data_IF_392412782135
#
_entry.id   IF_392412782135
#
_cell.length_a   1.000
_cell.length_b   1.000
_cell.length_c   1.000
_cell.angle_alpha   90.00
_cell.angle_beta   90.00
_cell.angle_gamma   90.00
#
_symmetry.space_group_name_H-M   'P 1'
#
loop_
_entity.id
_entity.type
_entity.pdbx_description
1 polymer ?
#
# COMPACT_ATOMS: atom_id res chain seq x y z
N UNK A 1 9.28 -4.29 -12.78
CA UNK A 1 9.64 -4.10 -11.34
C UNK A 1 8.38 -4.28 -10.63
N UNK A 2 7.43 -3.17 -11.04
CA UNK A 2 6.45 -3.40 -9.99
C UNK A 2 5.57 -4.32 -9.61
N UNK A 3 5.02 -4.98 -10.63
CA UNK A 3 4.44 -6.04 -10.67
C UNK A 3 5.01 -7.40 -9.88
N UNK A 4 6.26 -7.44 -9.97
CA UNK A 4 7.02 -8.54 -9.11
C UNK A 4 6.84 -8.34 -8.14
N UNK A 5 7.13 -6.82 -7.26
CA UNK A 5 7.38 -6.13 -6.16
C UNK A 5 6.06 -6.90 -5.51
N UNK A 6 5.04 -6.49 -6.04
CA UNK A 6 3.92 -6.57 -5.69
C UNK A 6 3.33 -8.08 -5.82
N UNK A 7 3.61 -8.83 -6.49
CA UNK A 7 3.60 -10.40 -6.00
C UNK A 7 4.23 -10.87 -5.16
N UNK A 8 5.58 -10.29 -5.08
CA UNK A 8 6.22 -11.09 -3.74
C UNK A 8 5.41 -10.09 -2.49
N UNK A 9 5.09 -8.91 -2.30
CA UNK A 9 4.38 -8.29 -1.13
C UNK A 9 3.28 -9.15 -1.06
N UNK A 10 2.43 -9.74 -2.00
CA UNK A 10 1.14 -10.23 -2.12
C UNK A 10 1.44 -11.63 -1.08
N UNK A 11 2.46 -12.44 -1.67
CA UNK A 11 2.94 -13.73 -0.88
C UNK A 11 3.13 -13.26 0.46
N UNK A 12 3.69 -12.85 0.52
CA UNK A 12 4.18 -12.32 2.33
C UNK A 12 2.48 -11.87 3.00
N UNK A 13 2.07 -11.00 2.55
CA UNK A 13 0.45 -10.66 3.16
C UNK A 13 -0.14 -12.29 3.48
N UNK A 14 -0.45 -13.16 1.99
CA UNK A 14 -1.02 -14.14 2.46
C UNK A 14 -0.33 -15.12 3.17
N UNK A 15 0.70 -15.04 3.62
CA UNK A 15 1.26 -16.06 5.25
C UNK A 15 1.21 -15.47 6.22
N UNK A 16 1.02 -13.97 6.02
CA UNK A 16 0.53 -13.17 7.06
C UNK A 16 -0.80 -13.36 7.91
N UNK A 17 -1.74 -13.42 6.88
CA UNK A 17 -2.81 -14.39 6.88
C UNK A 17 -3.27 -15.40 7.07
N UNK A 18 -2.94 -16.12 6.93
CA UNK A 18 -2.83 -17.40 7.07
C UNK A 18 -3.60 -17.98 5.71
N UNK A 19 -3.77 -17.54 4.62
CA UNK A 19 -4.66 -17.84 3.39
C UNK A 19 -3.94 -19.47 2.63
N UNK A 20 -4.80 -20.00 2.49
CA UNK A 20 -4.87 -21.10 2.28
C UNK A 20 -3.45 -21.05 0.31
N UNK A 21 -2.80 -22.14 0.22
CA UNK A 21 -1.53 -22.47 -0.97
C UNK A 21 -2.83 -21.56 -2.77
N UNK A 22 -3.72 -22.22 -2.81
CA UNK A 22 -4.89 -21.42 -3.90
C UNK A 22 -4.99 -20.05 -3.69
N UNK A 23 -5.27 -19.69 -2.88
CA UNK A 23 -5.47 -18.20 -2.26
C UNK A 23 -4.38 -17.31 -2.32
N UNK A 24 -3.19 -17.86 -1.97
CA UNK A 24 -2.25 -17.18 -1.60
C UNK A 24 -1.41 -17.34 -3.42
N UNK A 25 -1.53 -18.23 -4.11
CA UNK A 25 -1.20 -17.82 -5.54
C UNK A 25 -1.90 -17.23 -6.80
N UNK A 26 -3.47 -17.44 -5.95
CA UNK A 26 -4.28 -16.25 -6.80
C UNK A 26 -3.80 -14.95 -6.34
N UNK A 27 -3.79 -14.52 -4.77
CA UNK A 27 -3.17 -13.22 -4.62
C UNK A 27 -1.43 -12.84 -5.13
N UNK A 28 -0.80 -13.78 -5.65
CA UNK A 28 0.22 -13.61 -6.08
C UNK A 28 0.14 -13.06 -7.96
N UNK A 29 -0.58 -13.72 -8.27
CA UNK A 29 -0.63 -13.70 -9.85
C UNK A 29 -1.84 -12.52 -9.63
N UNK A 30 -2.53 -12.46 -8.88
CA UNK A 30 -3.04 -10.37 -9.09
C UNK A 30 -2.05 -9.78 -8.50
N UNK A 31 -1.34 -9.39 -8.17
CA UNK A 31 0.16 -8.95 -7.51
C UNK A 31 1.18 -8.85 -9.24
N UNK A 32 1.40 -9.87 -9.65
CA UNK A 32 1.78 -9.65 -11.04
C UNK A 32 0.87 -8.86 -12.58
N UNK A 33 -0.12 -9.47 -12.30
CA UNK A 33 -0.72 -8.71 -13.63
C UNK A 33 -1.45 -7.20 -13.05
N UNK A 34 -1.86 -6.97 -12.46
CA UNK A 34 -2.78 -5.49 -12.08
C UNK A 34 -2.29 -4.68 -12.79
N UNK A 35 -1.25 -4.70 -13.00
CA UNK A 35 -0.76 -3.23 -13.88
C UNK A 35 -0.34 -3.26 -14.99
N UNK A 36 -0.61 -4.42 -15.60
CA UNK A 36 -0.26 -4.90 -16.96
C UNK A 36 -1.12 -3.66 -18.06
N UNK A 37 -1.90 -3.51 -17.62
CA UNK A 37 -2.03 -2.14 -18.76
C UNK A 37 -1.45 -1.13 -18.88
N UNK A 38 -0.76 -0.57 -18.04
CA UNK A 38 0.80 0.42 -17.92
C UNK A 38 1.49 -0.06 -19.47
N UNK A 39 1.67 -1.27 -19.99
CA UNK A 39 2.30 -1.61 -20.82
C UNK A 39 1.94 -0.90 -21.99
N UNK A 40 0.84 -0.49 -22.28
CA UNK A 40 -0.07 -0.13 -23.67
C UNK A 40 -0.01 1.60 -23.74
N UNK A 41 0.03 1.89 -22.20
CA UNK A 41 0.57 3.66 -22.27
C UNK A 41 2.08 4.08 -23.11
N UNK A 42 1.53 5.57 -23.44
CA UNK A 42 3.22 5.93 -23.65
C UNK A 42 4.05 6.07 -22.84
N UNK A 43 5.08 6.14 -23.43
CA UNK A 43 6.58 5.73 -22.48
C UNK A 43 6.87 7.23 -21.57
N UNK A 44 6.41 8.22 -22.58
CA UNK A 44 6.80 9.04 -21.91
C UNK A 44 5.77 9.96 -20.95
N UNK A 45 4.70 9.10 -21.00
CA UNK A 45 3.83 9.70 -19.78
C UNK A 45 4.07 9.04 -18.60
N UNK A 46 4.18 7.77 -18.48
CA UNK A 46 5.03 6.79 -17.58
C UNK A 46 6.21 7.18 -17.02
N UNK A 47 7.25 7.93 -17.33
CA UNK A 47 8.47 8.09 -17.06
C UNK A 47 8.60 9.67 -17.22
N UNK A 48 7.84 10.22 -17.27
CA UNK A 48 7.73 11.93 -17.15
C UNK A 48 8.23 12.29 -15.91
N UNK A 49 9.09 12.85 -16.08
CA UNK A 49 9.82 13.96 -14.51
C UNK A 49 8.57 14.79 -14.43
N UNK A 50 8.49 14.30 -13.00
CA UNK A 50 7.61 15.40 -12.21
C UNK A 50 6.32 14.96 -12.11
N UNK A 51 5.14 16.28 -11.88
CA UNK A 51 3.73 15.68 -11.56
C UNK A 51 3.30 15.80 -12.92
N UNK A 52 2.28 15.10 -13.27
CA UNK A 52 1.38 15.00 -14.10
C UNK A 52 -0.21 15.89 -14.33
N UNK A 53 0.06 16.18 -15.50
CA UNK A 53 -1.23 17.12 -15.63
C UNK A 53 -2.49 16.39 -15.52
N UNK A 54 -4.24 16.93 -15.46
CA UNK A 54 -5.08 16.42 -15.11
C UNK A 54 -5.32 15.52 -16.31
N UNK A 55 -5.10 16.01 -17.57
CA UNK A 55 -5.62 15.39 -19.07
C UNK A 55 -4.58 13.79 -18.86
N UNK A 56 -3.24 14.39 -18.57
CA UNK A 56 -1.95 13.14 -18.75
C UNK A 56 -2.51 12.22 -17.43
N UNK A 57 -3.20 12.49 -16.34
CA UNK A 57 -3.45 11.13 -15.40
C UNK A 57 -4.58 11.06 -15.55
N UNK A 58 -5.97 11.32 -16.76
CA UNK A 58 -6.70 11.01 -17.27
C UNK A 58 -6.44 9.49 -17.89
N UNK A 59 -5.42 9.77 -18.63
CA UNK A 59 -4.79 8.84 -19.63
C UNK A 59 -4.26 7.55 -18.90
N UNK A 60 -3.32 8.10 -17.80
CA UNK A 60 -3.18 6.79 -16.65
C UNK A 60 -4.02 5.72 -16.20
N UNK A 61 -5.30 6.62 -16.08
CA UNK A 61 -6.44 6.07 -14.95
C UNK A 61 -7.25 4.98 -15.96
N UNK A 62 -6.72 5.07 -17.45
CA UNK A 62 -6.98 4.19 -18.17
C UNK A 62 -6.71 2.56 -18.06
N UNK A 63 -5.64 2.44 -17.55
CA UNK A 63 -4.71 1.42 -17.33
C UNK A 63 -5.31 0.12 -17.04
N UNK A 64 -6.11 0.24 -16.04
CA UNK A 64 -7.21 -0.95 -15.09
C UNK A 64 -8.11 -1.50 -16.78
N UNK A 65 -8.42 -0.46 -17.06
CA UNK A 65 -10.14 -1.19 -18.49
C UNK A 65 -8.66 -1.76 -19.65
N UNK A 66 -7.42 -1.40 -20.48
CA UNK A 66 -6.40 -1.51 -21.21
C UNK A 66 -5.98 -2.91 -20.68
N UNK A 67 -5.79 -3.02 -19.30
CA UNK A 67 -5.04 -4.37 -18.82
C UNK A 67 -6.42 -5.70 -18.44
N UNK A 68 -7.27 -5.45 -18.48
CA UNK A 68 -8.92 -5.88 -18.57
C UNK A 68 -8.54 -6.59 -19.67
N UNK A 69 -9.24 -5.70 -20.97
CA UNK A 69 -9.08 -5.77 -22.70
C UNK A 69 -7.99 -7.11 -22.72
N UNK A 70 -6.88 -6.80 -21.84
CA UNK A 70 -5.62 -7.76 -22.38
C UNK A 70 -5.61 -8.88 -21.82
N UNK A 71 -5.97 -9.03 -20.93
CA UNK A 71 -6.31 -10.51 -20.09
C UNK A 71 -7.64 -11.31 -20.07
N UNK A 72 -8.49 -10.08 -20.59
CA UNK A 72 -9.95 -10.91 -20.10
C UNK A 72 -10.15 -12.03 -20.95
N UNK A 73 -9.37 -12.60 -22.18
CA UNK A 73 -9.51 -13.96 -23.00
C UNK A 73 -8.05 -14.96 -22.92
N UNK A 74 -7.25 -14.53 -21.27
CA UNK A 74 -6.40 -15.24 -21.00
C UNK A 74 -6.82 -16.30 -20.23
N UNK A 75 -6.00 -17.65 -19.88
CA UNK A 75 -6.28 -18.62 -19.37
C UNK A 75 -5.97 -18.08 -17.58
N UNK A 76 -7.00 -17.12 -17.00
CA UNK A 76 -6.71 -16.59 -16.04
C UNK A 76 -8.11 -16.40 -14.95
N UNK A 77 -8.24 -16.94 -13.51
CA UNK A 77 -9.13 -16.75 -12.96
C UNK A 77 -9.98 -15.46 -12.71
N UNK A 78 -11.20 -15.27 -12.34
CA UNK A 78 -12.18 -14.26 -11.97
C UNK A 78 -11.09 -13.57 -10.86
N UNK A 79 -11.13 -13.81 -9.85
CA UNK A 79 -10.13 -12.75 -9.32
C UNK A 79 -9.12 -12.28 -9.88
N UNK A 80 -8.31 -12.75 -10.78
CA UNK A 80 -6.74 -12.10 -11.26
C UNK A 80 -7.49 -11.06 -12.70
N UNK A 81 -8.39 -11.52 -12.89
CA UNK A 81 -9.32 -10.50 -14.08
C UNK A 81 -9.45 -9.48 -13.10
N UNK A 82 -10.43 -9.41 -11.94
CA UNK A 82 -10.90 -8.42 -11.85
C UNK A 82 -10.15 -7.66 -10.68
N UNK A 83 -9.12 -8.54 -10.34
CA UNK A 83 -7.90 -7.77 -9.90
C UNK A 83 -6.91 -6.46 -10.86
N UNK A 84 -7.05 -6.80 -12.02
CA UNK A 84 -6.81 -5.79 -13.10
C UNK A 84 -7.09 -4.60 -13.28
N UNK A 85 -8.74 -4.92 -13.05
CA UNK A 85 -9.88 -3.86 -13.12
C UNK A 85 -10.35 -3.08 -12.45
N UNK A 86 -9.54 -3.50 -11.20
CA UNK A 86 -10.72 -2.69 -9.93
C UNK A 86 -9.79 -2.65 -8.71
N UNK A 87 -8.21 -2.55 -8.92
CA UNK A 87 -7.49 -2.25 -7.88
C UNK A 87 -7.17 -0.82 -7.29
N UNK A 88 -7.83 -0.16 -8.56
CA UNK A 88 -8.21 1.00 -7.89
C UNK A 88 -9.31 1.91 -7.32
N UNK A 89 -10.49 0.91 -7.71
CA UNK A 89 -11.72 0.94 -6.86
C UNK A 89 -11.81 1.17 -5.50
N UNK A 90 -11.96 2.26 -4.55
CA UNK A 90 -12.14 2.15 -2.61
C UNK A 90 -13.50 2.06 -2.45
N UNK A 91 -13.98 1.11 -1.09
CA UNK A 91 -14.71 1.37 -0.35
C UNK A 91 -15.83 2.12 -0.39
N UNK A 92 -15.13 3.45 -0.30
CA UNK A 92 -16.24 4.74 -0.48
C UNK A 92 -16.85 5.33 -2.14
N UNK A 93 -16.11 4.38 -2.97
CA UNK A 93 -17.04 5.04 -4.24
C UNK A 93 -15.97 5.65 -4.65
N UNK A 94 -14.51 6.22 -4.17
CA UNK A 94 -14.16 7.38 -4.90
C UNK A 94 -13.22 6.89 -5.80
N UNK A 95 -12.29 5.49 -5.90
CA UNK A 95 -12.29 5.04 -6.55
C UNK A 95 -12.17 5.27 -8.43
N UNK A 96 -11.62 4.36 -9.26
CA UNK A 96 -11.95 4.65 -10.41
C UNK A 96 -11.51 2.89 -11.25
N UNK A 97 -12.02 2.77 -12.42
CA UNK A 97 -12.58 3.49 -13.49
C UNK A 97 -13.98 3.40 -13.40
N UNK A 98 -14.76 2.39 -12.59
CA UNK A 98 -16.38 2.05 -12.36
C UNK A 98 -16.98 3.40 -11.55
N UNK A 99 -16.03 3.73 -10.08
CA UNK A 99 -16.43 4.15 -9.12
C UNK A 99 -17.56 2.76 -8.06
N UNK A 100 -17.08 1.88 -8.13
CA UNK A 100 -17.82 0.49 -7.46
C UNK A 100 -17.32 1.36 -5.88
N UNK A 101 -18.55 0.60 -4.60
CA UNK A 101 -18.44 0.33 -3.71
C UNK A 101 -18.47 -0.88 -2.55
N UNK A 102 -17.62 -0.60 -1.80
CA UNK A 102 -18.15 -1.96 -0.32
C UNK A 102 -18.09 -3.05 -1.89
N UNK A 103 -19.06 -4.51 -1.19
CA UNK A 103 -18.76 -5.36 -2.06
C UNK A 103 -18.58 -5.88 -2.94
N UNK A 104 -19.28 -4.92 -4.14
CA UNK A 104 -19.15 -5.17 -5.47
C UNK A 104 -17.80 -5.23 -5.57
N UNK A 105 -16.89 -4.64 -5.25
CA UNK A 105 -15.04 -4.43 -5.20
C UNK A 105 -14.82 -6.27 -4.95
N UNK A 106 -13.93 -7.08 -5.79
CA UNK A 106 -13.70 -8.31 -5.72
C UNK A 106 -12.36 -8.15 -4.15
N UNK A 107 -12.91 -9.23 -3.75
CA UNK A 107 -12.13 -9.16 -2.61
C UNK A 107 -10.30 -8.82 -2.47
N UNK A 108 -9.87 -9.86 -3.90
CA UNK A 108 -8.58 -9.85 -4.37
C UNK A 108 -7.75 -8.55 -4.67
N UNK A 109 -9.19 -7.94 -5.34
CA UNK A 109 -8.85 -6.15 -5.78
C UNK A 109 -8.88 -5.71 -4.67
N UNK A 110 -9.53 -6.08 -3.42
CA UNK A 110 -9.25 -4.92 -2.15
C UNK A 110 -7.80 -5.58 -1.42
N UNK A 111 -7.33 -6.61 -1.81
CA UNK A 111 -5.94 -6.89 -1.17
C UNK A 111 -4.70 -5.67 -2.09
N UNK A 112 -4.94 -6.06 -3.23
CA UNK A 112 -4.08 -5.03 -4.74
C UNK A 112 -4.26 -3.70 -4.64
N UNK A 113 -5.29 -3.53 -3.87
CA UNK A 113 -5.50 -1.73 -3.39
C UNK A 113 -4.36 -1.07 -2.48
N UNK A 114 -4.52 -2.23 -1.06
CA UNK A 114 -3.65 -2.17 -0.03
C UNK A 114 -2.35 -2.41 -0.57
N UNK A 115 -2.10 -3.20 -1.14
CA UNK A 115 -0.26 -3.59 -1.86
C UNK A 115 0.27 -2.31 -2.14
N UNK A 116 -0.71 -2.20 -3.30
CA UNK A 116 -0.56 -0.83 -4.78
C UNK A 116 -0.17 0.51 -3.97
N UNK A 117 -0.85 0.63 -2.67
CA UNK A 117 -1.04 2.24 -2.19
C UNK A 117 0.64 1.75 -0.67
N UNK A 118 0.78 1.11 -0.67
CA UNK A 118 1.83 0.20 0.02
C UNK A 118 3.04 0.78 -0.35
N UNK A 119 3.34 -0.35 -1.75
CA UNK A 119 4.26 0.63 -2.65
C UNK A 119 4.75 1.26 -2.91
N UNK A 120 3.16 1.93 -3.62
CA UNK A 120 3.32 3.69 -3.92
C UNK A 120 4.09 4.59 -3.21
N UNK A 121 3.60 4.14 -1.81
CA UNK A 121 4.56 4.77 -0.72
C UNK A 121 5.72 4.63 -0.51
N UNK A 122 6.28 3.12 -0.33
CA UNK A 122 7.63 2.80 0.26
C UNK A 122 8.35 3.43 -1.21
N UNK A 123 8.06 3.30 -1.96
CA UNK A 123 9.00 3.52 -3.16
C UNK A 123 9.73 4.80 -3.54
N UNK A 124 10.90 5.52 -3.52
CA UNK A 124 10.85 6.77 -3.92
C UNK A 124 10.68 7.31 -4.95
N UNK A 125 10.10 8.26 -5.32
CA UNK A 125 9.72 9.43 -6.38
C UNK A 125 10.52 10.28 -6.82
N UNK A 126 10.53 11.08 -8.11
CA UNK A 126 11.33 12.01 -8.40
C UNK A 126 11.21 13.19 -7.55
N UNK A 127 10.10 13.43 -6.88
CA UNK A 127 9.47 14.31 -6.66
C UNK A 127 9.63 14.19 -4.52
N UNK A 128 9.67 12.93 -4.16
CA UNK A 128 9.66 12.69 -2.56
C UNK A 128 10.13 11.77 -2.45
N UNK A 129 10.65 11.35 -1.33
CA UNK A 129 11.47 10.28 -0.69
C UNK A 129 10.52 9.56 -0.05
N UNK A 130 10.73 7.96 -0.03
CA UNK A 130 10.21 6.71 0.38
C UNK A 130 9.88 6.89 1.95
N UNK A 131 8.73 6.52 2.02
CA UNK A 131 8.03 6.96 3.52
C UNK A 131 8.47 5.45 4.25
N UNK A 132 8.83 6.14 5.69
CA UNK A 132 9.41 4.86 6.08
C UNK A 132 7.33 3.92 6.77
N UNK A 133 8.09 2.81 7.23
CA UNK A 133 6.76 1.95 7.55
C UNK A 133 5.82 2.51 8.48
N UNK A 134 6.09 3.18 9.39
CA UNK A 134 5.24 3.59 10.46
C UNK A 134 4.59 5.24 10.00
N UNK A 135 5.44 5.77 8.75
CA UNK A 135 4.88 6.89 7.98
C UNK A 135 3.47 6.65 7.46
N UNK A 136 4.20 5.02 6.59
CA UNK A 136 2.92 4.47 5.56
C UNK A 136 1.14 4.07 6.97
N UNK A 137 2.09 3.14 7.42
CA UNK A 137 0.82 3.33 8.55
C UNK A 137 -0.01 4.61 8.98
N UNK A 138 0.18 5.71 9.45
CA UNK A 138 -0.30 6.80 9.58
C UNK A 138 -1.14 7.54 8.42
N UNK A 139 -0.70 7.06 7.23
CA UNK A 139 -1.63 7.19 5.83
C UNK A 139 -2.84 6.40 5.83
N UNK A 140 -2.71 5.09 6.01
CA UNK A 140 -3.32 4.55 6.09
C UNK A 140 -4.68 5.04 7.45
N UNK A 141 -4.57 4.89 8.37
CA UNK A 141 -5.15 5.44 9.34
C UNK A 141 -5.51 6.73 9.14
N UNK A 142 -5.19 7.40 8.43
CA UNK A 142 -5.94 8.53 7.94
C UNK A 142 -7.18 8.26 6.61
N UNK A 143 -6.99 7.18 6.15
CA UNK A 143 -7.99 7.20 4.88
C UNK A 143 -8.79 5.65 4.78
N UNK A 144 -9.13 5.34 6.08
CA UNK A 144 -10.03 3.72 6.51
C UNK A 144 -11.23 3.35 5.60
N UNK A 145 -11.79 4.22 5.71
CA UNK A 145 -12.94 4.73 4.88
C UNK A 145 -12.70 3.97 3.25
N UNK A 146 -11.34 4.11 2.85
CA UNK A 146 -11.23 3.91 1.45
C UNK A 146 -11.02 1.71 1.21
N UNK A 147 -10.60 1.60 2.35
CA UNK A 147 -9.88 0.15 2.39
C UNK A 147 -10.85 -0.49 3.14
N UNK A 148 -10.97 -1.96 3.20
CA UNK A 148 -11.36 -2.79 3.63
C UNK A 148 -10.72 -3.03 5.01
N UNK A 149 -11.08 -2.54 6.07
CA UNK A 149 -10.45 -2.45 7.56
C UNK A 149 -10.21 -3.63 7.93
N UNK A 150 -11.16 -4.81 7.38
CA UNK A 150 -10.90 -6.21 7.69
C UNK A 150 -10.07 -6.83 7.30
N UNK A 151 -9.52 -6.60 6.10
CA UNK A 151 -8.19 -6.58 5.49
C UNK A 151 -7.03 -6.10 5.81
N UNK A 152 -7.03 -4.47 5.81
CA UNK A 152 -6.15 -4.06 6.06
C UNK A 152 -5.54 -3.98 7.62
N UNK A 153 -6.44 -3.99 8.89
CA UNK A 153 -5.89 -4.41 10.06
C UNK A 153 -5.06 -5.10 10.53
N UNK A 154 -5.19 -6.76 10.03
CA UNK A 154 -4.10 -7.58 10.61
C UNK A 154 -2.33 -7.08 9.33
N UNK A 155 -2.93 -6.79 8.53
CA UNK A 155 -1.78 -6.28 7.51
C UNK A 155 -0.80 -5.44 8.60
N UNK A 156 -1.40 -4.38 8.99
CA UNK A 156 -0.67 -2.61 9.71
C UNK A 156 -0.61 -3.10 10.70
N UNK A 157 -0.93 -4.22 11.57
CA UNK A 157 -0.72 -5.13 12.39
C UNK A 157 0.96 -5.52 12.74
N UNK A 158 0.78 -6.09 11.26
CA UNK A 158 2.43 -7.27 11.52
C UNK A 158 2.93 -6.12 10.66
N UNK A 159 3.00 -5.00 9.92
CA UNK A 159 4.15 -3.94 9.80
C UNK A 159 4.21 -3.47 10.65
N UNK A 160 3.54 -3.17 12.26
CA UNK A 160 3.84 -2.05 12.95
C UNK A 160 4.44 -3.11 14.10
N UNK A 161 3.96 -4.46 14.33
CA UNK A 161 5.22 -5.45 15.10
C UNK A 161 6.59 -5.76 14.89
N UNK A 162 6.49 -5.79 13.49
CA UNK A 162 7.83 -5.74 12.65
C UNK A 162 8.95 -4.09 13.37
N UNK A 163 8.32 -2.95 13.23
CA UNK A 163 8.56 -2.26 13.63
C UNK A 163 9.55 -1.97 15.34
N UNK A 164 9.03 -3.05 16.30
CA UNK A 164 9.66 -3.01 17.72
C UNK A 164 11.29 -2.95 17.42
N UNK A 165 11.74 -2.89 18.48
CA UNK A 165 13.49 -2.56 18.49
C UNK A 165 14.00 -1.64 17.00
N UNK A 166 13.17 -1.43 15.91
CA UNK A 166 13.53 -0.61 15.11
C UNK A 166 14.57 0.65 15.76
N UNK A 167 15.69 1.26 15.24
CA UNK A 167 15.91 2.50 15.41
C UNK A 167 15.02 3.48 14.03
N UNK A 168 14.64 4.58 15.20
CA UNK A 168 14.03 5.56 14.28
C UNK A 168 14.63 7.02 14.37
N UNK A 169 14.64 7.99 13.50
CA UNK A 169 14.93 9.72 13.37
C UNK A 169 13.85 10.46 13.87
N UNK A 170 13.69 11.04 14.48
CA UNK A 170 12.51 12.21 15.19
C UNK A 170 12.84 13.27 14.27
N UNK A 171 11.99 14.14 13.95
CA UNK A 171 12.42 15.46 12.84
C UNK A 171 13.32 16.89 13.51
N UNK A 172 13.64 16.74 15.08
CA UNK A 172 14.35 17.32 15.63
C UNK A 172 15.87 16.80 15.91
N UNK A 173 16.10 15.82 15.18
CA UNK A 173 17.22 14.85 14.60
C UNK A 173 17.74 13.77 15.83
N UNK A 174 16.52 13.70 17.10
CA UNK A 174 17.13 12.68 18.19
C UNK A 174 16.55 11.41 17.22
N UNK A 175 17.79 10.17 18.31
CA UNK A 175 17.57 8.81 17.57
C UNK A 175 16.96 8.22 18.68
N UNK A 176 16.06 7.54 18.26
CA UNK A 176 14.88 6.44 19.73
C UNK A 176 15.13 4.92 19.05
N UNK A 177 14.84 4.53 20.03
CA UNK A 177 14.03 2.64 19.27
C UNK A 177 12.57 2.60 19.63
N UNK A 178 11.99 1.97 18.74
CA UNK A 178 10.42 1.68 18.82
C UNK A 178 10.01 0.68 19.76
N UNK A 179 9.49 0.87 21.29
CA UNK A 179 9.48 0.26 22.22
C UNK A 179 8.21 -0.57 22.12
N UNK A 180 7.31 0.30 21.96
CA UNK A 180 5.83 -0.16 22.40
C UNK A 180 4.70 0.11 21.02
N UNK A 181 4.20 -0.24 20.41
CA UNK A 181 3.22 -0.31 19.33
C UNK A 181 1.82 -0.08 20.47
N UNK A 182 1.38 1.44 19.95
CA UNK A 182 -0.28 1.26 20.74
C UNK A 182 -0.98 0.76 19.96
N UNK A 183 -1.86 -0.09 20.31
CA UNK A 183 -3.34 -1.22 19.71
C UNK A 183 -4.28 0.23 18.40
N UNK A 184 -4.49 1.14 19.01
CA UNK A 184 -5.49 2.04 18.06
C UNK A 184 -4.89 3.08 17.42
N UNK A 185 -3.59 2.60 17.02
CA UNK A 185 -2.47 4.25 16.83
C UNK A 185 -1.34 3.77 15.90
N UNK A 186 -0.76 2.50 15.34
CA UNK A 186 0.33 2.48 14.93
C UNK A 186 1.64 3.06 14.55
N UNK A 187 1.06 4.17 14.06
CA UNK A 187 1.72 5.01 13.11
C UNK A 187 2.59 6.13 14.39
N UNK A 188 1.94 6.02 15.64
CA UNK A 188 2.38 7.11 16.93
C UNK A 188 2.75 5.92 18.06
N UNK A 189 4.24 5.11 18.51
CA UNK A 189 4.44 4.28 19.29
C UNK A 189 4.65 5.19 20.19
N UNK A 190 5.69 4.39 21.14
CA UNK A 190 5.98 4.73 22.35
C UNK A 190 7.58 4.52 22.06
N UNK A 191 8.40 5.47 22.26
CA UNK A 191 10.23 5.14 21.91
C UNK A 191 10.84 5.01 22.92
N UNK A 192 11.94 4.73 22.83
CA UNK A 192 13.08 4.58 23.87
C UNK A 192 14.28 5.29 23.26
N UNK A 193 15.12 5.70 24.14
CA UNK A 193 16.47 6.74 23.94
C UNK A 193 17.47 5.43 24.62
N UNK A 194 18.42 5.86 24.45
CA UNK A 194 20.18 5.45 24.92
C UNK A 194 20.17 5.29 26.54
N UNK A 195 19.16 6.75 26.73
CA UNK A 195 19.48 7.13 28.58
C UNK A 195 18.66 6.23 29.30
N UNK A 196 17.15 5.57 28.58
CA UNK A 196 16.28 5.09 29.12
C UNK A 196 15.20 6.03 29.67
N UNK A 197 15.22 7.12 28.61
CA UNK A 197 14.31 7.74 28.59
C UNK A 197 13.11 7.16 27.54
N UNK A 198 11.73 8.13 28.23
CA UNK A 198 10.68 7.29 27.20
C UNK A 198 10.14 8.60 26.59
N UNK A 199 9.48 8.38 25.20
CA UNK A 199 8.48 9.24 24.92
C UNK A 199 7.27 8.17 24.20
N UNK A 200 6.61 9.33 24.67
CA UNK A 200 4.88 8.62 23.98
C UNK A 200 4.33 9.63 22.48
N UNK A 201 4.63 9.14 21.58
CA UNK A 201 4.47 10.00 20.26
C UNK A 201 2.66 10.21 20.06
N UNK A 202 1.75 9.54 20.20
CA UNK A 202 0.79 10.17 21.34
C UNK A 202 0.70 11.39 21.58
N UNK A 203 1.33 11.94 22.95
CA UNK A 203 0.93 12.75 23.64
C UNK A 203 1.98 13.72 22.98
N UNK A 204 2.96 13.20 22.20
CA UNK A 204 3.79 14.72 21.24
C UNK A 204 3.48 14.37 20.30
N UNK A 205 2.18 15.37 19.78
CA UNK A 205 2.02 15.86 18.55
C UNK A 205 3.16 16.55 17.70
N UNK A 206 3.71 17.38 18.09
CA UNK A 206 5.27 17.87 17.46
C UNK A 206 6.29 17.24 17.41
N UNK A 207 6.30 15.87 17.70
CA UNK A 207 7.25 15.24 17.10
C UNK A 207 7.22 13.83 15.97
N UNK A 208 7.31 14.24 15.02
CA UNK A 208 7.54 13.19 14.06
C UNK A 208 8.76 12.13 13.47
N UNK A 209 8.40 10.43 13.32
CA UNK A 209 9.32 9.96 12.59
C UNK A 209 9.80 10.60 11.35
N UNK A 210 10.82 10.47 10.98
CA UNK A 210 11.22 10.86 9.59
C UNK A 210 12.09 10.13 8.77
N UNK A 211 12.87 9.05 9.38
CA UNK A 211 13.42 7.92 8.65
C UNK A 211 13.54 7.01 9.77
N UNK A 212 13.70 5.47 9.05
CA UNK A 212 14.70 4.80 10.12
C UNK A 212 15.86 4.74 10.08
N UNK A 213 16.63 4.66 10.62
CA UNK A 213 18.28 4.19 11.12
C UNK A 213 18.74 3.14 10.82
#
# INVERSE_FOLDING_TARGET
TQGLNAALLAGTFADWLGMSEEEKNTLILCGFYYDIGKLQLPYELLWKPGKLTDEEFKVIKTHPVVGYTTVRNQDLNEHEKNAVIMHHERLDGSGYPYHMSGQRIDVFARYIAIIDAYIAMASPRTYRNALTPLQILGNFEKSLDKYDVELLMPIMKRIADAQIGTSVELNDGSIWEVLIIHPNKYSRPILKNDKNEFVDLLQRPDLEIVKNV
#
